data_IF_472687773890
#
_entry.id   IF_472687773890
#
_cell.length_a   1.000
_cell.length_b   1.000
_cell.length_c   1.000
_cell.angle_alpha   90.00
_cell.angle_beta   90.00
_cell.angle_gamma   90.00
#
_symmetry.space_group_name_H-M   'P 1'
#
loop_
_entity.id
_entity.type
_entity.pdbx_description
1 polymer ?
#
# COMPACT_ATOMS: atom_id res chain seq x y z
N UNK A 1 -11.33 -18.90 0.57
CA UNK A 1 -12.48 -19.45 -0.60
C UNK A 1 -11.11 -20.04 -1.97
N UNK A 2 -11.55 -20.57 -2.36
CA UNK A 2 -10.61 -21.41 -3.46
C UNK A 2 -10.37 -20.27 -4.38
N UNK A 3 -11.12 -19.47 -4.92
CA UNK A 3 -11.06 -18.28 -5.95
C UNK A 3 -9.67 -17.61 -5.24
N UNK A 4 -9.70 -16.98 -4.03
CA UNK A 4 -9.08 -16.45 -3.46
C UNK A 4 -7.79 -16.85 -3.28
N UNK A 5 -7.81 -18.03 -2.81
CA UNK A 5 -6.04 -19.03 -3.14
C UNK A 5 -5.54 -18.83 -4.39
N UNK A 6 -6.12 -19.06 -5.57
CA UNK A 6 -6.19 -19.23 -7.00
C UNK A 6 -5.55 -18.02 -7.00
N UNK A 7 -5.71 -16.42 -7.18
CA UNK A 7 -5.38 -15.07 -7.59
C UNK A 7 -4.33 -15.10 -6.98
N UNK A 8 -4.42 -15.58 -4.90
CA UNK A 8 -2.93 -15.10 -4.80
C UNK A 8 -1.82 -15.68 -5.02
N UNK A 9 -2.17 -17.24 -5.12
CA UNK A 9 -0.72 -17.86 -6.10
C UNK A 9 -0.73 -17.38 -7.25
N UNK A 10 -1.58 -17.17 -8.16
CA UNK A 10 -0.84 -16.66 -9.12
C UNK A 10 -0.44 -15.51 -9.36
N UNK A 11 -0.80 -14.36 -8.56
CA UNK A 11 0.01 -13.21 -8.21
C UNK A 11 1.47 -13.58 -7.56
N UNK A 12 1.20 -14.52 -6.11
CA UNK A 12 2.71 -14.69 -6.03
C UNK A 12 3.85 -15.70 -7.25
N UNK A 13 3.46 -16.45 -7.79
CA UNK A 13 3.88 -16.72 -9.20
C UNK A 13 4.27 -15.75 -10.51
N UNK A 14 3.64 -14.70 -10.52
CA UNK A 14 3.69 -13.41 -11.13
C UNK A 14 2.82 -13.87 -12.43
N UNK A 15 2.18 -14.99 -12.60
CA UNK A 15 0.60 -15.59 -13.44
C UNK A 15 0.21 -14.02 -13.53
N UNK A 16 0.05 -13.54 -12.84
CA UNK A 16 -1.06 -12.15 -12.61
C UNK A 16 0.06 -10.93 -12.00
N UNK A 17 -0.13 -9.88 -12.37
CA UNK A 17 1.25 -8.77 -11.71
C UNK A 17 0.40 -7.26 -10.51
N UNK A 18 -1.23 -7.42 -11.23
CA UNK A 18 -2.00 -6.92 -10.61
C UNK A 18 -3.59 -8.00 -9.89
N UNK A 19 -3.31 -7.42 -8.23
CA UNK A 19 -3.95 -7.89 -7.95
C UNK A 19 -5.23 -6.40 -6.95
N UNK A 20 -6.53 -6.81 -6.69
CA UNK A 20 -7.20 -5.79 -6.50
C UNK A 20 -7.51 -6.42 -5.16
N UNK A 21 -7.94 -5.90 -4.07
CA UNK A 21 -8.49 -6.37 -2.53
C UNK A 21 -8.74 -5.45 -2.30
N UNK A 22 -10.58 -5.72 -1.65
CA UNK A 22 -10.69 -4.94 -0.71
C UNK A 22 -10.68 -4.63 0.52
N UNK A 23 -11.29 -3.89 1.56
CA UNK A 23 -10.78 -3.69 2.97
C UNK A 23 -11.30 -4.99 3.52
N UNK A 24 -11.77 -5.90 3.65
CA UNK A 24 -12.05 -7.32 4.62
C UNK A 24 -10.53 -8.04 4.38
N UNK A 25 -10.50 -7.96 2.46
CA UNK A 25 -9.03 -8.85 2.54
C UNK A 25 -7.87 -8.59 3.38
N UNK A 26 -7.94 -7.40 3.88
CA UNK A 26 -6.67 -6.11 4.62
C UNK A 26 -6.23 -6.66 5.92
N UNK A 27 -7.00 -7.75 6.39
CA UNK A 27 -6.29 -7.92 7.86
C UNK A 27 -6.24 -8.93 8.33
N UNK A 28 -5.92 -9.92 7.80
CA UNK A 28 -5.88 -11.44 7.81
C UNK A 28 -5.14 -12.62 6.97
N UNK A 29 -4.13 -11.86 6.20
CA UNK A 29 -3.93 -12.85 4.97
C UNK A 29 -2.53 -12.66 4.70
N UNK A 30 -1.51 -13.39 4.58
CA UNK A 30 -0.24 -13.14 3.83
C UNK A 30 -0.20 -12.72 2.44
N UNK A 31 -0.16 -11.31 2.42
CA UNK A 31 -0.19 -10.82 1.13
C UNK A 31 0.96 -11.19 0.65
N UNK A 32 1.55 -11.75 -1.13
CA UNK A 32 2.09 -12.25 -1.62
C UNK A 32 3.09 -10.73 -1.42
N UNK A 33 4.69 -10.92 -1.47
CA UNK A 33 5.78 -9.92 -1.79
C UNK A 33 5.03 -8.71 -2.81
N UNK A 34 5.22 -7.29 -2.53
CA UNK A 34 4.49 -6.70 -3.82
C UNK A 34 5.39 -5.57 -3.80
N UNK A 35 5.93 -5.69 -5.07
CA UNK A 35 6.68 -4.29 -5.56
C UNK A 35 5.86 -2.86 -5.14
N UNK A 36 4.75 -3.11 -5.36
CA UNK A 36 4.40 -1.90 -5.11
C UNK A 36 3.03 -2.11 -4.42
N UNK A 37 2.32 -1.24 -3.61
CA UNK A 37 1.13 -0.91 -3.11
C UNK A 37 0.26 -0.04 -3.27
N UNK A 38 -0.77 0.18 -4.08
CA UNK A 38 -1.45 1.36 -4.04
C UNK A 38 -3.18 1.31 -2.93
N UNK A 39 -3.11 2.48 -2.14
CA UNK A 39 -4.36 2.69 -1.71
C UNK A 39 -5.10 3.62 -1.79
N UNK A 40 -6.22 3.28 -2.42
CA UNK A 40 -7.19 4.02 -3.03
C UNK A 40 -7.93 5.04 -1.56
N UNK A 41 -8.63 4.17 -0.73
CA UNK A 41 -10.03 4.87 0.11
C UNK A 41 -8.94 4.03 1.08
N UNK A 42 -8.65 4.73 2.40
CA UNK A 42 -8.44 3.65 3.88
C UNK A 42 -8.84 4.80 5.03
N UNK A 43 -10.26 4.05 5.40
CA UNK A 43 -10.81 4.99 7.08
C UNK A 43 -8.99 4.97 7.82
N UNK A 44 -8.54 5.71 8.81
CA UNK A 44 -7.43 5.54 9.34
C UNK A 44 -7.86 4.59 10.78
N UNK A 45 -7.80 3.47 10.61
CA UNK A 45 -7.56 2.62 11.93
C UNK A 45 -6.21 2.64 12.65
N UNK A 46 -5.65 1.39 13.37
CA UNK A 46 -4.67 1.72 13.93
C UNK A 46 -3.57 2.39 12.65
N UNK A 47 -2.64 3.16 13.48
CA UNK A 47 -1.43 3.76 12.46
C UNK A 47 -0.30 3.15 12.41
N UNK A 48 -0.39 2.01 13.64
CA UNK A 48 0.55 1.04 13.89
C UNK A 48 0.51 -0.42 13.34
N UNK A 49 -0.95 -0.37 12.95
CA UNK A 49 -0.94 -1.82 12.55
C UNK A 49 -0.86 -1.18 10.57
N UNK A 50 -0.83 -0.28 10.42
CA UNK A 50 -0.66 -0.10 8.78
C UNK A 50 0.32 -0.06 8.70
N UNK A 51 1.40 0.74 9.49
CA UNK A 51 2.60 0.99 9.17
C UNK A 51 3.23 -0.72 9.30
N UNK A 52 3.19 -1.60 10.39
CA UNK A 52 3.41 -2.96 10.30
C UNK A 52 3.11 -3.90 9.13
N UNK A 53 1.90 -3.66 8.49
CA UNK A 53 1.42 -3.96 7.53
C UNK A 53 2.20 -3.84 5.97
N UNK A 54 2.49 -2.48 5.88
CA UNK A 54 3.42 -2.19 4.88
C UNK A 54 4.66 -2.32 5.24
N UNK A 55 5.43 -2.57 6.11
CA UNK A 55 7.03 -3.35 6.53
C UNK A 55 6.60 -4.85 6.00
N UNK A 56 5.87 -5.52 5.84
CA UNK A 56 5.28 -7.03 5.89
C UNK A 56 4.93 -7.17 3.80
N UNK A 57 4.18 -6.24 2.98
CA UNK A 57 4.04 -6.18 2.30
C UNK A 57 5.37 -6.00 1.08
N UNK A 58 5.88 -4.99 1.58
CA UNK A 58 6.63 -4.17 0.97
C UNK A 58 8.05 -4.88 1.03
N UNK A 59 8.64 -5.61 0.68
CA UNK A 59 9.96 -5.59 0.46
C UNK A 59 11.13 -5.99 -0.44
N UNK A 60 11.92 -4.90 -0.02
CA UNK A 60 13.36 -4.68 -1.03
C UNK A 60 13.27 -6.01 -1.80
N UNK A 61 13.32 -6.06 -3.68
CA UNK A 61 13.16 -7.39 -4.30
C UNK A 61 14.86 -7.33 -3.87
N UNK A 62 15.20 -8.64 -4.29
CA UNK A 62 16.31 -9.39 -4.51
C UNK A 62 16.99 -8.98 -5.44
N UNK A 63 16.69 -8.44 -6.27
CA UNK A 63 17.71 -7.35 -7.41
C UNK A 63 17.81 -6.08 -7.19
N UNK A 64 17.38 -6.00 -6.14
CA UNK A 64 17.79 -4.12 -5.18
C UNK A 64 16.49 -3.27 -5.33
N UNK A 65 15.76 -3.76 -6.61
CA UNK A 65 14.50 -2.59 -6.63
C UNK A 65 13.46 -2.01 -5.30
N UNK A 66 13.67 -0.97 -5.06
CA UNK A 66 12.55 -0.52 -3.99
C UNK A 66 11.50 -0.85 -4.16
N UNK A 67 10.50 -1.00 -3.02
CA UNK A 67 9.41 -0.88 -2.56
C UNK A 67 8.71 0.00 -2.47
N UNK A 68 7.68 0.69 -3.58
CA UNK A 68 7.13 1.72 -3.56
C UNK A 68 5.48 1.52 -2.81
N UNK A 69 5.09 2.62 -2.09
CA UNK A 69 3.78 2.77 -1.51
C UNK A 69 3.40 4.06 -1.97
N UNK A 70 1.85 3.69 -2.91
CA UNK A 70 1.43 4.74 -2.85
C UNK A 70 -0.13 5.40 -2.19
N UNK A 71 -0.68 6.35 -1.98
CA UNK A 71 -1.90 6.61 -1.05
C UNK A 71 -2.92 7.44 -2.20
N UNK A 72 -3.92 7.26 -2.78
CA UNK A 72 -4.44 8.32 -3.43
C UNK A 72 -4.95 9.13 -2.46
N UNK A 73 -5.26 10.28 -2.44
CA UNK A 73 -5.77 11.49 -1.31
C UNK A 73 -6.70 12.15 -2.00
N UNK A 74 -7.64 12.37 -1.91
CA UNK A 74 -8.39 13.25 -2.15
C UNK A 74 -9.06 14.42 -1.85
N UNK A 75 -8.10 15.62 -2.33
CA UNK A 75 -8.32 17.16 -1.78
C UNK A 75 -9.25 17.43 -0.96
N UNK A 76 -9.58 18.09 -0.63
CA UNK A 76 -10.48 19.45 0.46
C UNK A 76 -11.39 18.28 1.28
N UNK A 77 -11.10 16.65 1.57
CA UNK A 77 -11.75 16.01 2.02
C UNK A 77 -10.80 15.53 3.21
N UNK A 78 -11.78 14.85 4.26
CA UNK A 78 -10.59 13.90 5.35
C UNK A 78 -9.75 13.29 4.72
N UNK A 79 -9.51 13.07 3.98
CA UNK A 79 -8.02 11.98 3.68
C UNK A 79 -7.52 12.85 3.54
N UNK A 80 -7.10 14.05 3.41
CA UNK A 80 -6.06 15.14 4.16
C UNK A 80 -5.56 15.01 4.68
N UNK A 81 -6.88 15.02 5.84
CA UNK A 81 -6.07 15.14 7.20
C UNK A 81 -5.64 13.72 7.86
N UNK A 82 -5.88 12.62 7.07
CA UNK A 82 -5.53 11.63 7.41
C UNK A 82 -3.82 10.94 6.71
N UNK A 83 -3.57 11.74 5.24
CA UNK A 83 -2.24 11.85 4.83
C UNK A 83 -1.69 12.71 5.75
N UNK A 84 -1.85 13.61 6.16
CA UNK A 84 -1.29 14.38 7.06
C UNK A 84 -0.31 13.46 8.75
N UNK A 85 -1.52 13.14 9.01
CA UNK A 85 -1.32 12.20 10.38
C UNK A 85 -0.12 10.59 10.06
N UNK A 86 -0.64 10.24 8.77
CA UNK A 86 0.36 9.08 8.32
C UNK A 86 1.34 9.71 7.96
N UNK A 87 2.15 10.67 6.75
CA UNK A 87 3.11 11.34 6.57
C UNK A 87 4.16 11.72 7.82
N UNK A 88 3.24 11.85 8.70
CA UNK A 88 4.09 12.34 10.32
C UNK A 88 4.83 10.88 10.99
N UNK A 89 3.77 9.92 11.31
CA UNK A 89 4.09 9.07 11.50
C UNK A 89 5.26 7.76 10.72
N UNK A 90 4.97 7.88 9.33
CA UNK A 90 5.94 7.40 8.52
C UNK A 90 7.42 7.93 8.72
N UNK A 91 7.17 9.46 8.35
CA UNK A 91 8.90 9.88 8.09
C UNK A 91 9.17 9.66 9.81
N UNK A 92 8.54 9.46 11.08
CA UNK A 92 9.16 9.53 12.49
C UNK A 92 9.72 8.06 12.80
N UNK A 93 9.14 7.00 11.85
CA UNK A 93 9.69 5.83 11.44
C UNK A 93 10.92 5.26 10.39
N UNK A 94 11.20 6.53 9.61
CA UNK A 94 12.35 6.97 8.85
C UNK A 94 11.82 6.31 7.21
N UNK A 95 10.67 6.52 7.08
CA UNK A 95 10.29 5.95 5.48
C UNK A 95 10.68 7.64 4.88
N UNK A 96 10.79 7.84 3.81
CA UNK A 96 10.77 9.05 2.85
C UNK A 96 9.33 8.55 2.46
N UNK A 97 8.94 10.14 2.18
CA UNK A 97 7.96 10.18 1.94
C UNK A 97 7.71 11.77 0.89
N UNK A 98 6.67 11.62 -0.20
CA UNK A 98 6.64 12.53 -1.34
C UNK A 98 5.32 12.72 -1.32
N UNK A 99 4.47 13.83 -0.93
CA UNK A 99 3.20 14.43 -1.84
C UNK A 99 3.70 15.01 -2.96
N UNK A 100 2.66 14.49 -3.99
CA UNK A 100 2.87 15.08 -5.41
C UNK A 100 1.42 15.21 -6.04
N UNK A 101 1.38 16.10 -6.63
CA UNK A 101 -0.13 16.46 -7.52
C UNK A 101 -0.54 15.79 -8.16
N UNK A 102 -1.42 15.82 -8.47
CA UNK A 102 -2.48 14.72 -9.53
C UNK A 102 -1.78 15.39 -10.96
N UNK A 103 -2.01 16.63 -10.93
CA UNK A 103 -1.05 17.51 -12.21
C UNK A 103 0.26 17.16 -12.64
N UNK A 104 1.04 16.71 -11.85
CA UNK A 104 2.59 16.89 -11.96
C UNK A 104 3.02 15.07 -12.03
N UNK A 105 2.17 14.02 -11.67
CA UNK A 105 1.97 13.06 -12.39
C UNK A 105 2.16 12.28 -13.27
N UNK A 106 1.55 12.94 -14.22
CA UNK A 106 1.12 12.84 -16.05
C UNK A 106 2.01 13.73 -16.92
N UNK A 107 2.96 14.66 -16.51
CA UNK A 107 3.62 14.90 -17.06
C UNK A 107 4.91 14.25 -16.79
#
# INVERSE_FOLDING_TARGET
TKERERLFDAFRTGEISLLVVSKVANFSIDLPEASVAIQVSGTFGSRQEEAQRLGRVLRPKSDGRQAHFYTVVSRDTIDAEYAAHRQRFLAEQGYSYTIVDADDVLT
#
